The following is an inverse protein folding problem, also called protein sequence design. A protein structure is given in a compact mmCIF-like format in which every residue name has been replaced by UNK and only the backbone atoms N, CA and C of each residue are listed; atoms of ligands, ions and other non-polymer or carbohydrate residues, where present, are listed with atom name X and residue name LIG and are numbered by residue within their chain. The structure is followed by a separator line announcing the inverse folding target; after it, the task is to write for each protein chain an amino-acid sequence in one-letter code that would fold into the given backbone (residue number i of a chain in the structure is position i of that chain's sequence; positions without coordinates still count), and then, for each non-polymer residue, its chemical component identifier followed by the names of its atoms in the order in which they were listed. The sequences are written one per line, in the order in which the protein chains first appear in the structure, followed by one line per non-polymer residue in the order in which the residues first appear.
data_IF_977459256073
#
_entry.id   IF_977459256073
#
_cell.length_a   1.000
_cell.length_b   1.000
_cell.length_c   1.000
_cell.angle_alpha   90.00
_cell.angle_beta   90.00
_cell.angle_gamma   90.00
#
_symmetry.space_group_name_H-M   'P 1'
#
loop_
_entity.id
_entity.type
_entity.pdbx_description
1 polymer ?
#
# COMPACT_ATOMS: atom_id res chain seq x y z
N UNK A 1 -1.51 0.00 1.12
CA UNK A 1 -1.31 -1.07 1.47
C UNK A 1 -1.38 -1.63 0.16
N UNK A 2 0.24 -2.48 -0.33
CA UNK A 2 0.89 -3.06 -1.41
C UNK A 2 0.57 -4.16 -1.46
N UNK A 3 -0.62 -4.81 -3.12
CA UNK A 3 -1.08 -5.98 -3.19
C UNK A 3 0.11 -6.43 -4.42
N UNK A 4 0.69 -7.82 -4.59
CA UNK A 4 1.42 -8.36 -5.17
C UNK A 4 1.51 -9.74 -5.26
N UNK A 5 2.70 -10.12 -5.47
CA UNK A 5 3.29 -11.75 -5.22
C UNK A 5 4.63 -11.54 -4.87
N UNK A 6 4.81 -13.21 -4.10
CA UNK A 6 5.86 -13.40 -3.82
C UNK A 6 6.40 -14.24 -4.77
N UNK A 7 8.38 -13.49 -5.48
CA UNK A 7 8.88 -14.71 -7.04
C UNK A 7 10.24 -14.64 -5.85
N UNK A 8 10.45 -15.77 -6.95
CA UNK A 8 12.34 -16.22 -6.28
C UNK A 8 13.15 -14.59 -7.06
N UNK A 9 14.36 -13.96 -6.57
CA UNK A 9 14.65 -13.29 -7.03
C UNK A 9 15.92 -13.72 -7.60
N UNK A 10 16.40 -13.72 -9.14
CA UNK A 10 17.54 -14.48 -9.60
C UNK A 10 18.66 -14.23 -9.00
N UNK A 11 18.72 -12.69 -8.76
CA UNK A 11 20.40 -12.11 -8.70
C UNK A 11 20.97 -12.48 -7.31
N UNK A 12 20.23 -12.87 -6.28
CA UNK A 12 20.92 -12.73 -4.69
C UNK A 12 20.12 -14.58 -4.62
N UNK A 13 21.19 -14.67 -4.72
CA UNK A 13 21.10 -16.33 -4.04
C UNK A 13 20.24 -16.74 -2.56
N UNK A 14 19.04 -17.84 -2.97
CA UNK A 14 18.02 -18.22 -2.39
C UNK A 14 16.92 -16.94 -2.52
N UNK A 15 17.29 -15.79 -2.97
CA UNK A 15 16.41 -14.48 -2.69
C UNK A 15 14.86 -14.41 -2.98
N UNK A 16 14.17 -13.61 -2.39
CA UNK A 16 13.07 -13.46 -2.55
C UNK A 16 12.54 -12.23 -2.83
N UNK A 17 11.72 -11.84 -4.04
CA UNK A 17 11.53 -10.35 -4.27
C UNK A 17 9.53 -10.67 -3.97
N UNK A 18 9.26 -9.08 -3.77
CA UNK A 18 7.99 -8.81 -3.74
C UNK A 18 7.67 -8.08 -5.02
N UNK A 19 7.09 -8.82 -5.61
CA UNK A 19 6.50 -7.62 -7.33
C UNK A 19 5.06 -7.35 -6.89
N UNK A 20 5.23 -5.44 -6.22
CA UNK A 20 3.89 -5.09 -6.19
C UNK A 20 3.26 -4.55 -7.62
N UNK A 21 1.68 -5.20 -7.71
CA UNK A 21 1.00 -5.16 -8.86
C UNK A 21 -0.12 -4.07 -8.55
N UNK A 22 -0.52 -3.55 -7.36
CA UNK A 22 -1.53 -2.44 -7.33
C UNK A 22 -1.35 -2.03 -5.71
N UNK A 23 -2.20 -0.63 -5.24
CA UNK A 23 -1.93 -0.10 -4.01
C UNK A 23 -3.32 0.40 -3.75
N UNK A 24 -3.43 -0.30 -2.59
CA UNK A 24 -5.25 -0.25 -1.86
C UNK A 24 -4.55 1.06 -0.92
N UNK A 25 -5.70 1.94 -1.09
CA UNK A 25 -5.29 3.25 0.09
C UNK A 25 -7.05 3.17 1.18
N UNK A 26 -6.66 2.55 2.44
CA UNK A 26 -7.13 2.59 3.47
C UNK A 26 -7.76 3.67 4.16
N UNK A 27 -9.41 3.45 4.70
CA UNK A 27 -9.26 4.87 5.10
C UNK A 27 -8.67 5.49 6.13
N UNK A 28 -7.91 6.71 5.77
CA UNK A 28 -7.50 7.13 6.27
C UNK A 28 -7.31 8.76 6.96
N UNK A 29 -6.76 9.62 7.67
CA UNK A 29 -6.71 10.44 8.26
C UNK A 29 -5.58 10.96 7.64
N UNK A 30 -5.30 11.93 7.14
CA UNK A 30 -3.85 12.62 7.16
C UNK A 30 -3.45 14.29 7.23
N UNK A 31 -2.24 14.91 7.66
CA UNK A 31 -2.19 15.83 7.85
C UNK A 31 -0.36 16.34 6.81
N UNK A 32 -0.25 17.07 6.83
CA UNK A 32 1.13 17.56 6.87
C UNK A 32 2.37 16.61 7.27
N UNK A 33 2.03 16.72 8.60
CA UNK A 33 2.86 16.28 9.68
C UNK A 33 2.24 15.09 10.42
N UNK A 34 1.35 14.32 10.16
CA UNK A 34 1.04 12.92 10.53
C UNK A 34 -0.28 12.41 9.97
N UNK A 35 -0.06 10.76 10.51
CA UNK A 35 -0.88 9.59 9.28
C UNK A 35 -1.78 9.21 10.50
N UNK A 36 -3.16 8.97 10.27
CA UNK A 36 -3.88 8.10 11.35
C UNK A 36 -4.73 6.95 10.25
N UNK A 37 -4.26 5.97 10.51
CA UNK A 37 -5.05 4.82 9.34
C UNK A 37 -6.66 4.56 10.32
N UNK A 38 -7.70 4.60 9.59
CA UNK A 38 -8.98 4.00 10.42
C UNK A 38 -9.12 3.23 10.24
N UNK A 39 -10.15 2.61 10.75
CA UNK A 39 -10.75 0.90 11.07
C UNK A 39 -11.46 0.60 9.29
N UNK A 40 -10.83 -0.09 8.56
CA UNK A 40 -11.53 -0.38 7.40
C UNK A 40 -12.41 -1.82 7.30
N UNK A 41 -14.16 -1.39 7.04
CA UNK A 41 -14.65 -2.64 6.92
C UNK A 41 -14.54 -3.49 5.64
N UNK A 42 -13.82 -2.88 5.23
CA UNK A 42 -13.62 -3.48 3.57
C UNK A 42 -12.35 -4.01 3.27
N UNK A 43 -11.84 -4.23 4.16
CA UNK A 43 -10.40 -4.81 4.11
C UNK A 43 -10.37 -6.92 3.74
N UNK A 44 -11.18 -7.38 4.68
CA UNK A 44 -11.25 -9.02 4.13
C UNK A 44 -12.09 -8.28 2.13
N UNK A 45 -12.48 -8.36 2.27
CA UNK A 45 -13.62 -7.93 0.94
C UNK A 45 -11.83 -7.70 -0.34
N UNK A 46 -11.42 -6.95 0.01
CA UNK A 46 -10.37 -6.20 -0.86
C UNK A 46 -8.80 -7.46 -0.65
N UNK A 47 -8.85 -8.30 0.15
CA UNK A 47 -7.96 -9.09 0.89
C UNK A 47 -8.31 -10.49 -0.68
N UNK A 48 -9.87 -10.80 -0.05
CA UNK A 48 -10.62 -11.72 -1.13
C UNK A 48 -10.09 -11.59 -2.78
N UNK A 49 -10.80 -10.21 -3.14
CA UNK A 49 -10.53 -10.55 -4.55
C UNK A 49 -9.12 -10.14 -4.85
N UNK A 50 -8.24 -9.61 -4.31
CA UNK A 50 -6.73 -10.06 -4.59
C UNK A 50 -6.41 -11.58 -4.43
N UNK A 51 -7.09 -12.19 -3.42
CA UNK A 51 -6.24 -13.76 -3.50
C UNK A 51 -7.00 -14.54 -4.46
N UNK A 52 -8.18 -14.20 -5.40
CA UNK A 52 -9.25 -14.70 -6.13
C UNK A 52 -8.17 -13.92 -8.02
N UNK A 53 -7.25 -12.69 -7.79
CA UNK A 53 -6.49 -12.41 -8.33
C UNK A 53 -4.82 -12.88 -8.54
N UNK A 54 -5.07 -13.74 -7.85
CA UNK A 54 -3.69 -14.48 -7.30
C UNK A 54 -2.51 -13.33 -6.42
N UNK A 55 -3.27 -12.84 -6.27
CA UNK A 55 -2.48 -11.28 -5.11
C UNK A 55 -2.48 -11.47 -3.50
N UNK A 56 -1.44 -11.42 -3.14
CA UNK A 56 -1.62 -10.79 -1.57
C UNK A 56 -1.26 -9.95 -1.18
N UNK A 57 -1.60 -9.69 0.10
CA UNK A 57 -0.91 -7.85 0.83
C UNK A 57 0.48 -8.15 1.04
N UNK A 58 1.37 -7.76 0.63
CA UNK A 58 2.86 -8.00 0.56
C UNK A 58 3.23 -6.64 1.34
N UNK A 59 2.83 -5.77 1.40
CA UNK A 59 3.76 -4.61 2.50
C UNK A 59 2.51 -3.78 2.44
N UNK A 60 2.88 -2.38 3.26
CA UNK A 60 2.66 -0.80 2.80
C UNK A 60 3.37 -0.02 2.78
N UNK A 61 3.14 1.56 1.91
CA UNK A 61 3.62 2.52 1.61
C UNK A 61 2.88 3.51 2.24
N UNK A 62 4.13 4.29 2.72
CA UNK A 62 3.49 5.92 3.28
C UNK A 62 4.21 7.32 2.58
N UNK A 63 4.19 8.08 2.59
CA UNK A 63 4.66 9.44 1.88
C UNK A 63 5.35 10.30 3.18
N UNK A 64 6.27 10.67 2.80
CA UNK A 64 7.12 11.93 3.57
C UNK A 64 8.02 13.01 2.98
N UNK A 65 7.02 13.27 1.65
CA UNK A 65 7.40 14.54 1.23
C UNK A 65 7.39 15.81 1.00
N UNK A 66 8.71 16.77 1.76
CA UNK A 66 8.21 17.83 1.57
C UNK A 66 8.70 18.81 0.37
N UNK A 67 7.96 19.17 0.03
CA UNK A 67 8.39 20.28 -1.60
C UNK A 67 9.59 21.31 -1.26
N UNK A 68 10.68 21.27 -1.66
CA UNK A 68 11.92 22.20 -1.72
C UNK A 68 11.38 23.48 -3.12
N UNK A 69 11.05 22.52 -4.32
CA UNK A 69 10.60 23.07 -5.19
C UNK A 69 9.49 23.09 -6.00
N UNK A 70 8.46 23.78 -6.16
CA UNK A 70 7.23 23.06 -6.53
C UNK A 70 7.67 23.34 -8.04
N UNK A 71 7.92 24.35 -8.90
CA UNK A 71 8.52 24.44 -10.34
C UNK A 71 9.13 23.43 -11.08
N UNK A 72 10.14 22.97 -9.93
CA UNK A 72 10.91 22.26 -10.63
C UNK A 72 10.77 20.62 -9.88
N UNK A 73 9.96 20.39 -8.93
CA UNK A 73 9.44 18.82 -8.31
C UNK A 73 10.21 18.64 -7.86
N UNK A 74 11.03 19.42 -7.17
CA UNK A 74 12.09 18.55 -6.47
C UNK A 74 11.79 18.70 -4.81
N UNK A 75 12.30 17.93 -4.10
CA UNK A 75 11.96 17.76 -2.73
C UNK A 75 12.96 17.75 -1.52
N UNK A 76 12.58 17.59 -0.53
CA UNK A 76 13.95 17.71 1.12
C UNK A 76 14.22 16.74 0.85
N UNK A 77 15.60 16.32 1.05
CA UNK A 77 16.53 14.81 1.72
C UNK A 77 16.19 15.53 3.26
N UNK A 78 15.27 14.79 4.22
CA UNK A 78 15.01 14.93 5.57
C UNK A 78 15.46 13.68 6.19
N UNK A 79 15.63 12.45 5.49
CA UNK A 79 15.82 11.26 6.18
C UNK A 79 17.02 10.72 5.28
N UNK A 80 18.48 11.20 6.59
CA UNK A 80 19.69 10.79 6.08
C UNK A 80 20.59 10.20 7.65
N UNK A 81 21.58 9.81 7.23
CA UNK A 81 22.57 9.21 8.23
C UNK A 81 22.59 10.28 9.49
N UNK A 82 22.14 11.68 9.08
CA UNK A 82 22.10 12.31 10.38
C UNK A 82 20.97 12.48 10.91
N UNK A 83 19.76 12.01 10.51
CA UNK A 83 18.36 12.46 11.22
C UNK A 83 18.11 10.41 11.24
N UNK A 84 17.35 10.03 10.72
CA UNK A 84 16.59 8.68 10.88
C UNK A 84 16.60 8.49 9.49
N UNK A 85 15.95 7.10 9.36
CA UNK A 85 15.93 6.43 8.32
C UNK A 85 14.16 6.34 8.10
N UNK A 86 13.72 5.56 9.46
CA UNK A 86 12.59 5.12 10.01
C UNK A 86 12.31 5.92 11.47
N UNK A 87 10.58 6.26 11.46
CA UNK A 87 10.79 7.06 13.19
C UNK A 87 10.47 5.91 14.02
N UNK A 88 10.32 5.68 15.10
CA UNK A 88 10.11 4.71 16.55
C UNK A 88 8.75 4.64 16.09
N UNK A 89 8.08 5.52 15.85
CA UNK A 89 6.38 5.22 15.61
C UNK A 89 5.95 4.21 14.52
N UNK A 90 6.79 4.74 13.07
CA UNK A 90 6.99 3.83 11.89
C UNK A 90 7.55 2.44 12.03
N UNK A 91 8.36 2.25 12.73
CA UNK A 91 8.90 1.03 13.35
C UNK A 91 8.01 0.11 14.08
N UNK A 92 7.67 1.09 15.18
CA UNK A 92 6.85 -0.07 15.40
C UNK A 92 5.27 -0.36 15.13
N UNK A 93 4.82 0.27 13.85
CA UNK A 93 3.76 0.78 12.81
C UNK A 93 4.14 -0.76 11.98
N UNK A 94 4.85 -0.67 11.42
CA UNK A 94 5.86 -2.04 11.19
C UNK A 94 5.95 -3.09 11.46
N UNK A 95 6.55 -3.35 12.31
CA UNK A 95 6.32 -4.27 13.61
C UNK A 95 5.33 -5.21 13.75
N UNK A 96 4.07 -4.23 14.46
CA UNK A 96 2.80 -4.64 14.15
C UNK A 96 2.32 -5.17 13.11
N UNK A 97 2.45 -4.56 11.49
CA UNK A 97 2.36 -5.16 10.48
C UNK A 97 2.36 -6.42 10.37
N UNK A 98 4.09 -6.69 10.50
CA UNK A 98 5.14 -7.54 9.98
C UNK A 98 3.89 -9.43 10.98
N UNK A 99 3.74 -8.62 12.06
CA UNK A 99 2.93 -9.74 13.32
C UNK A 99 1.90 -9.62 12.62
N UNK A 100 0.84 -8.91 12.36
CA UNK A 100 -0.23 -9.11 11.39
C UNK A 100 -0.48 -10.50 10.60
N UNK A 101 0.96 -10.03 9.97
CA UNK A 101 1.38 -11.36 8.45
C UNK A 101 2.27 -11.71 8.86
N UNK A 102 2.01 -13.25 9.53
CA UNK A 102 3.60 -14.19 9.51
C UNK A 102 3.60 -14.50 8.59
N UNK A 103 4.86 -15.28 8.14
CA UNK A 103 5.58 -16.14 7.35
C UNK A 103 5.37 -17.53 7.76
N UNK A 104 4.32 -18.56 7.16
CA UNK A 104 4.03 -20.05 7.18
C UNK A 104 5.57 -20.79 7.20
N UNK A 105 5.94 -21.45 7.61
CA UNK A 105 7.48 -22.30 7.63
C UNK A 105 7.37 -23.48 8.45
N UNK A 106 7.22 -24.42 7.82
CA UNK A 106 7.44 -25.78 8.50
C UNK A 106 8.75 -26.37 9.03
N UNK A 107 9.79 -25.31 9.14
CA UNK A 107 10.68 -25.89 9.92
C UNK A 107 10.94 -24.92 11.31
N UNK A 108 9.70 -24.40 11.53
CA UNK A 108 9.68 -23.75 12.81
C UNK A 108 8.80 -24.18 13.32
N UNK A 109 9.27 -24.52 15.07
CA UNK A 109 8.04 -25.29 15.54
C UNK A 109 6.93 -24.78 15.70
N UNK A 110 6.92 -23.50 15.73
CA UNK A 110 4.97 -22.56 16.02
C UNK A 110 4.88 -22.97 14.70
N UNK A 111 5.24 -23.27 13.60
CA UNK A 111 4.52 -23.31 12.36
C UNK A 111 4.76 -21.95 11.03
N UNK A 112 5.48 -21.58 11.42
CA UNK A 112 5.58 -19.99 11.37
C UNK A 112 6.81 -19.33 12.11
N UNK A 113 7.54 -18.47 10.91
CA UNK A 113 9.08 -17.81 10.93
C UNK A 113 8.86 -16.35 10.38
N UNK A 114 9.08 -15.41 11.45
CA UNK A 114 9.34 -13.56 10.71
C UNK A 114 7.96 -13.56 9.68
N UNK A 115 8.45 -12.71 9.12
CA UNK A 115 7.39 -12.01 8.18
C UNK A 115 7.89 -11.81 6.74
N UNK A 116 7.09 -11.82 5.69
CA UNK A 116 7.65 -11.67 4.08
C UNK A 116 6.89 -9.56 4.40
N UNK A 117 6.18 -9.58 5.20
CA UNK A 117 5.93 -8.09 5.37
C UNK A 117 6.60 -6.74 4.80
N UNK A 118 6.57 -5.93 3.38
CA UNK A 118 7.49 -4.95 3.72
C UNK A 118 7.10 -3.60 4.12
N UNK A 119 8.07 -2.81 4.62
CA UNK A 119 7.06 -1.35 4.76
C UNK A 119 8.35 -0.47 3.70
N UNK A 120 7.71 0.52 2.67
CA UNK A 120 7.91 1.68 1.93
C UNK A 120 7.78 2.73 2.54
N UNK A 121 8.89 3.63 2.20
CA UNK A 121 8.90 5.12 2.61
C UNK A 121 9.17 5.67 1.53
N UNK A 122 8.25 6.87 0.69
CA UNK A 122 8.50 7.42 0.12
C UNK A 122 9.18 8.87 0.06
N UNK A 123 10.24 9.26 0.33
CA UNK A 123 10.90 10.67 0.14
C UNK A 123 12.05 11.20 -0.90
N UNK A 124 12.70 11.99 -0.07
CA UNK A 124 13.40 12.78 -0.88
C UNK A 124 14.99 11.96 -1.25
N UNK A 125 15.54 11.92 -2.16
CA UNK A 125 17.17 11.30 -1.91
C UNK A 125 17.90 12.66 -1.96
N UNK A 126 19.26 12.21 -1.95
CA UNK A 126 20.29 12.71 -1.96
C UNK A 126 20.32 13.92 -3.19
N UNK A 127 19.64 13.91 -4.10
CA UNK A 127 19.62 14.64 -5.13
C UNK A 127 18.40 15.67 -5.39
N UNK A 128 17.71 15.53 -4.06
CA UNK A 128 16.23 16.40 -3.94
C UNK A 128 15.47 15.47 -5.26
N UNK A 129 15.76 14.77 -5.59
CA UNK A 129 14.52 13.83 -5.85
C UNK A 129 13.54 12.98 -5.72
N UNK A 130 12.32 12.86 -5.57
CA UNK A 130 11.41 11.43 -4.90
C UNK A 130 12.09 10.07 -5.20
N UNK A 131 12.04 9.20 -4.33
CA UNK A 131 12.55 7.97 -4.18
C UNK A 131 11.80 7.31 -3.02
N UNK A 132 11.50 5.24 -3.19
CA UNK A 132 11.40 4.61 -2.53
C UNK A 132 12.58 3.83 -1.75
N UNK A 133 12.52 4.02 -0.39
CA UNK A 133 13.61 3.50 0.32
C UNK A 133 12.68 2.15 1.14
N UNK A 134 12.89 0.77 1.27
CA UNK A 134 12.49 -0.64 1.39
C UNK A 134 12.96 -0.71 2.66
N UNK A 135 12.16 -0.87 3.74
CA UNK A 135 12.95 -1.84 5.18
C UNK A 135 11.53 -3.22 5.46
N UNK A 136 12.44 -3.77 6.51
CA UNK A 136 11.31 -4.52 6.92
C UNK A 136 12.33 -4.14 8.69
N UNK A 137 11.19 -4.64 9.68
CA UNK A 137 12.22 -4.66 11.03
C UNK A 137 12.16 -6.19 11.43
N UNK A 138 13.50 -5.88 12.39
CA UNK A 138 13.96 -7.62 12.28
C UNK A 138 12.58 -8.55 13.47
N UNK A 139 13.10 -9.94 13.61
CA UNK A 139 12.24 -10.51 14.51
C UNK A 139 12.18 -10.23 15.74
N UNK A 140 13.74 -9.85 16.36
CA UNK A 140 13.45 -9.21 17.72
C UNK A 140 12.46 -8.00 17.82
N UNK A 141 12.35 -7.25 16.69
CA UNK A 141 11.29 -5.55 16.74
C UNK A 141 10.35 -6.50 16.81
N UNK A 142 10.10 -7.43 16.14
CA UNK A 142 8.52 -8.30 16.03
C UNK A 142 7.99 -8.92 17.28
N UNK A 143 8.83 -9.64 17.98
CA UNK A 143 8.66 -9.71 19.29
C UNK A 143 8.82 -8.57 20.26
N UNK A 144 9.44 -7.85 20.78
CA UNK A 144 9.31 -6.57 21.00
C UNK A 144 7.99 -5.65 20.88
N UNK A 145 7.26 -5.69 19.67
CA UNK A 145 6.22 -4.91 19.39
C UNK A 145 5.12 -5.66 19.81
N UNK A 146 5.25 -7.29 19.62
CA UNK A 146 3.79 -7.97 20.05
C UNK A 146 3.76 -8.05 21.85
N UNK A 147 4.82 -8.08 22.43
CA UNK A 147 5.04 -8.04 23.59
C UNK A 147 4.57 -6.79 24.47
N UNK A 148 4.42 -5.42 23.66
CA UNK A 148 4.28 -4.18 23.66
C UNK A 148 5.31 -3.79 24.69
N UNK A 149 6.86 -3.94 24.12
CA UNK A 149 7.53 -3.68 25.07
C UNK A 149 8.33 -2.27 24.84
N UNK A 150 8.04 -1.88 23.66
CA UNK A 150 8.80 -0.72 22.63
C UNK A 150 7.51 0.45 22.85
N UNK A 151 8.35 1.64 23.06
CA UNK A 151 7.78 3.05 23.23
C UNK A 151 8.30 3.97 21.55
N UNK A 152 7.17 4.81 21.23
CA UNK A 152 8.41 5.90 20.65
C UNK A 152 8.52 7.02 21.47
N UNK A 153 9.92 7.37 21.19
CA UNK A 153 10.32 8.79 21.94
C UNK A 153 9.58 10.05 21.30
N UNK A 154 9.37 11.16 22.38
CA UNK A 154 8.86 11.91 21.78
C UNK A 154 9.47 13.07 20.75
N UNK A 155 11.10 13.80 21.40
CA UNK A 155 11.99 14.46 20.50
C UNK A 155 13.31 13.92 19.94
N UNK A 156 12.95 12.52 19.56
CA UNK A 156 14.57 11.73 18.78
C UNK A 156 13.81 10.94 18.07
N UNK A 157 13.12 10.83 17.21
CA UNK A 157 12.30 9.72 16.05
C UNK A 157 13.50 8.62 15.96
N UNK A 158 14.69 8.90 15.77
CA UNK A 158 15.86 7.36 15.66
C UNK A 158 15.72 6.63 17.22
N UNK A 159 15.26 6.97 18.44
CA UNK A 159 14.95 6.18 19.36
C UNK A 159 13.73 5.82 19.73
N UNK A 160 14.06 4.15 20.36
CA UNK A 160 13.25 4.01 20.76
C UNK A 160 13.14 3.79 22.76
N UNK A 161 12.04 3.79 23.51
CA UNK A 161 12.34 3.66 24.45
C UNK A 161 11.62 2.22 25.19
N UNK A 162 12.65 1.24 26.06
CA UNK A 162 12.09 -0.15 25.94
C UNK A 162 11.31 0.44 27.41
N UNK A 163 10.05 0.01 27.55
CA UNK A 163 9.36 -0.26 28.98
C UNK A 163 10.27 -0.46 29.96
N UNK A 164 10.09 -0.01 31.04
CA UNK A 164 10.31 -0.77 32.63
C UNK A 164 9.24 -1.89 32.76
N UNK A 165 10.06 -2.72 33.49
CA UNK A 165 8.89 -3.93 33.68
C UNK A 165 8.10 -3.31 35.08
N UNK A 166 6.92 -3.57 35.12
CA UNK A 166 5.90 -3.28 35.93
C UNK A 166 5.07 -4.63 36.50
N UNK A 167 4.49 -4.31 37.86
CA UNK A 167 3.60 -5.69 38.31
C UNK A 167 2.43 -5.61 37.15
N UNK A 168 2.04 -5.34 35.89
CA UNK A 168 0.70 -5.42 35.30
C UNK A 168 1.67 -6.02 33.60
N UNK A 169 2.96 -5.79 33.74
CA UNK A 169 3.91 -6.22 32.35
C UNK A 169 5.22 -6.56 32.83
N UNK A 170 5.79 -7.67 32.77
CA UNK A 170 7.41 -7.99 32.87
C UNK A 170 7.81 -8.02 31.30
N UNK A 171 8.85 -6.76 31.49
CA UNK A 171 9.54 -6.60 30.32
C UNK A 171 10.90 -6.77 30.58
N UNK A 172 11.69 -7.89 29.99
CA UNK A 172 12.62 -8.36 30.14
C UNK A 172 14.20 -7.06 30.03
N UNK A 173 15.40 -6.87 30.68
CA UNK A 173 16.36 -6.22 30.55
C UNK A 173 16.99 -6.38 28.81
N UNK A 174 16.90 -5.22 28.06
CA UNK A 174 17.25 -5.09 26.65
C UNK A 174 18.47 -4.78 26.74
N UNK A 175 19.40 -5.39 25.68
CA UNK A 175 20.72 -4.82 25.86
C UNK A 175 21.21 -4.61 24.15
N UNK A 176 22.01 -3.62 23.91
CA UNK A 176 22.28 -3.76 22.34
C UNK A 176 23.92 -3.79 22.66
N UNK A 177 24.80 -3.97 21.52
CA UNK A 177 26.22 -4.08 21.36
C UNK A 177 26.82 -2.84 20.83
N UNK A 178 26.90 -1.59 20.98
CA UNK A 178 27.88 -0.98 20.31
C UNK A 178 29.19 -0.85 20.20
N UNK A 179 29.91 -0.46 18.82
CA UNK A 179 31.60 -0.55 19.16
C UNK A 179 31.99 1.17 19.47
N UNK A 180 32.81 1.34 20.64
CA UNK A 180 33.24 1.92 20.93
C UNK A 180 34.76 2.89 20.02
N UNK A 181 35.03 4.13 19.93
CA UNK A 181 35.89 4.80 19.28
C UNK A 181 37.25 3.83 19.40
N UNK A 182 37.82 2.85 19.85
CA UNK A 182 39.05 1.96 20.28
C UNK A 182 38.31 0.51 19.39
N UNK A 183 37.38 0.52 18.81
CA UNK A 183 36.57 -1.23 18.10
C UNK A 183 35.92 -1.63 19.31
N UNK A 184 36.32 -1.83 20.39
CA UNK A 184 35.79 -2.72 21.67
C UNK A 184 34.13 -3.02 21.59
N UNK A 185 33.29 -3.90 21.51
CA UNK A 185 32.02 -4.37 21.96
C UNK A 185 31.62 -3.93 23.38
N UNK A 186 30.85 -2.66 23.66
CA UNK A 186 30.46 -2.26 24.47
C UNK A 186 29.03 -2.46 24.95
N UNK A 187 28.48 -3.33 25.85
CA UNK A 187 26.68 -3.80 26.13
C UNK A 187 26.16 -2.15 26.73
N UNK A 188 25.33 -1.51 26.02
CA UNK A 188 23.96 -0.90 26.63
C UNK A 188 23.20 -1.09 26.88
N UNK A 189 22.12 -0.46 27.63
CA UNK A 189 21.11 -0.90 27.97
C UNK A 189 19.70 -0.13 27.45
N UNK A 190 19.26 -0.67 26.62
CA UNK A 190 18.16 -0.34 25.20
C UNK A 190 17.00 1.15 26.19
N UNK A 191 17.41 1.86 27.05
CA UNK A 191 16.26 3.25 27.12
C UNK A 191 17.61 4.31 27.33
N UNK A 192 17.74 4.67 26.23
CA UNK A 192 16.74 4.41 24.72
C UNK A 192 17.31 3.26 24.12
N UNK A 193 16.59 2.88 23.00
CA UNK A 193 17.44 1.75 22.04
C UNK A 193 17.34 2.81 20.31
N UNK A 194 18.62 2.44 19.75
CA UNK A 194 18.65 3.44 18.14
C UNK A 194 17.81 2.52 17.78
N UNK A 195 16.99 3.13 17.05
CA UNK A 195 16.48 2.00 16.10
C UNK A 195 16.62 1.07 14.87
N UNK A 196 18.00 1.76 14.25
CA UNK A 196 18.21 1.31 13.12
C UNK A 196 18.88 -0.17 13.87
N UNK A 197 19.37 -0.71 14.58
CA UNK A 197 19.70 -2.53 15.24
C UNK A 197 18.18 -2.66 15.13
N UNK A 198 17.18 -2.25 15.03
CA UNK A 198 16.21 -3.40 14.41
C UNK A 198 15.28 -3.14 12.86
N UNK A 199 16.24 -2.57 12.26
CA UNK A 199 15.90 -2.37 11.00
C UNK A 199 16.38 -3.15 10.16
N UNK A 200 15.78 -3.52 8.97
CA UNK A 200 16.36 -4.26 7.52
C UNK A 200 16.07 -3.86 6.24
N UNK A 201 17.22 -3.55 5.82
CA UNK A 201 17.25 -2.79 4.18
C UNK A 201 16.80 -3.44 3.28
N UNK A 202 15.63 -3.37 2.68
CA UNK A 202 15.09 -4.10 1.42
C UNK A 202 15.39 -3.40 0.36
N UNK A 203 16.03 -3.58 -0.53
CA UNK A 203 17.02 -3.14 -1.65
C UNK A 203 14.88 -2.98 -3.00
N UNK A 204 14.25 -1.43 -3.28
CA UNK A 204 13.18 -1.13 -4.02
C UNK A 204 13.46 -0.62 -5.16
N UNK A 205 13.21 -1.43 -6.42
CA UNK A 205 13.54 -0.77 -7.68
C UNK A 205 12.24 -0.70 -8.80
N UNK A 206 12.10 -0.79 -9.80
CA UNK A 206 10.98 -0.63 -10.67
C UNK A 206 11.59 -1.14 -11.86
N UNK A 207 11.02 -1.86 -12.09
CA UNK A 207 11.38 -2.87 -13.93
C UNK A 207 11.69 -1.96 -14.53
N UNK A 208 12.95 -2.25 -15.52
CA UNK A 208 13.57 -1.44 -16.69
C UNK A 208 12.69 -1.35 -17.74
N UNK A 209 12.10 -2.59 -17.99
CA UNK A 209 10.82 -2.36 -18.92
C UNK A 209 9.86 -2.42 -17.74
N UNK A 210 8.52 -1.50 -18.27
CA UNK A 210 7.49 -1.86 -17.34
C UNK A 210 6.76 -2.95 -17.69
N UNK A 211 6.29 -4.37 -16.59
CA UNK A 211 5.16 -5.01 -16.78
C UNK A 211 4.06 -4.53 -16.17
N UNK A 212 3.00 -4.51 -16.87
CA UNK A 212 1.30 -4.23 -16.49
C UNK A 212 0.75 -5.92 -15.98
N UNK A 213 0.49 -5.89 -14.75
CA UNK A 213 -0.47 -7.11 -14.52
C UNK A 213 -1.77 -6.31 -14.97
N UNK A 214 -1.93 -5.41 -14.65
CA UNK A 214 -3.69 -4.63 -14.47
C UNK A 214 -3.51 -3.76 -16.41
N UNK A 215 -4.91 -3.34 -16.96
CA UNK A 215 -4.27 -2.76 -18.23
C UNK A 215 -3.96 -1.44 -17.83
N UNK A 216 -3.14 -0.87 -18.68
CA UNK A 216 -2.56 0.51 -18.58
C UNK A 216 -2.47 1.04 -19.77
N UNK A 217 -3.37 2.11 -20.42
CA UNK A 217 -2.66 2.96 -21.69
C UNK A 217 -3.20 4.37 -21.05
N UNK A 218 -2.30 4.75 -21.80
CA UNK A 218 -1.94 6.36 -21.50
C UNK A 218 -2.64 7.51 -22.12
N UNK A 219 -3.70 6.85 -22.84
CA UNK A 219 -4.80 7.25 -23.54
C UNK A 219 -6.19 7.34 -23.01
N UNK A 220 -6.06 6.73 -22.05
CA UNK A 220 -7.42 6.30 -21.12
C UNK A 220 -7.29 6.96 -19.78
N UNK A 221 -7.89 7.33 -19.28
CA UNK A 221 -8.30 7.74 -17.64
C UNK A 221 -8.11 6.53 -16.92
N UNK A 222 -7.70 5.94 -15.73
CA UNK A 222 -7.79 5.43 -14.97
C UNK A 222 -9.04 5.67 -14.57
N UNK A 223 -9.86 4.42 -13.29
CA UNK A 223 -10.98 4.35 -12.42
C UNK A 223 -10.17 5.33 -11.15
N UNK A 224 -11.36 6.43 -10.52
CA UNK A 224 -10.87 6.85 -9.23
C UNK A 224 -10.54 6.54 -8.18
N UNK A 225 -9.16 6.36 -7.30
CA UNK A 225 -8.70 5.36 -6.55
C UNK A 225 -9.67 5.48 -5.53
N UNK A 226 -10.08 4.88 -4.31
CA UNK A 226 -10.64 4.79 -3.41
C UNK A 226 -10.16 5.49 -2.21
N UNK A 227 -11.16 5.90 -1.35
CA UNK A 227 -11.01 6.99 -0.20
C UNK A 227 -10.29 7.93 -0.41
N UNK A 228 -10.43 9.13 -1.67
CA UNK A 228 -10.10 10.10 -2.00
C UNK A 228 -10.86 11.34 -2.02
N UNK A 229 -11.80 10.85 -0.87
CA UNK A 229 -12.87 12.16 -1.36
C UNK A 229 -12.24 14.01 -1.17
N UNK A 230 -11.24 14.25 0.09
CA UNK A 230 -10.91 14.99 -0.19
C UNK A 230 -10.72 15.70 -1.44
N UNK A 231 -9.80 14.72 -2.52
CA UNK A 231 -9.15 15.23 -3.53
C UNK A 231 -9.60 15.03 -4.74
N UNK A 232 -11.67 15.08 -4.63
CA UNK A 232 -12.65 15.26 -5.68
C UNK A 232 -12.52 14.17 -6.53
N UNK A 233 -11.75 13.03 -6.17
CA UNK A 233 -11.66 11.83 -6.79
C UNK A 233 -12.49 10.58 -5.87
N UNK A 234 -14.31 10.74 -6.29
CA UNK A 234 -15.42 10.11 -6.10
C UNK A 234 -15.41 9.14 -6.60
N UNK A 235 -15.99 7.49 -5.90
CA UNK A 235 -16.39 6.42 -6.98
C UNK A 235 -17.90 6.94 -6.90
N UNK A 236 -18.35 6.90 -8.02
CA UNK A 236 -19.79 6.88 -8.32
C UNK A 236 -20.14 6.38 -9.28
N UNK A 237 -21.54 6.53 -9.72
CA UNK A 237 -21.87 5.45 -11.03
C UNK A 237 -21.75 6.51 -12.15
N UNK A 238 -21.58 7.94 -12.09
CA UNK A 238 -21.29 8.72 -13.00
C UNK A 238 -19.72 8.81 -13.61
N UNK A 239 -18.80 8.00 -12.81
CA UNK A 239 -17.56 8.14 -13.22
C UNK A 239 -17.54 6.54 -13.51
N UNK A 240 -18.20 5.47 -13.18
CA UNK A 240 -18.15 4.60 -13.95
C UNK A 240 -18.79 4.48 -15.23
N UNK A 241 -19.60 5.33 -15.41
CA UNK A 241 -19.93 5.36 -16.97
C UNK A 241 -19.23 6.05 -17.65
N UNK A 242 -18.25 7.37 -17.32
CA UNK A 242 -17.34 7.73 -17.86
C UNK A 242 -16.28 6.51 -17.77
N UNK A 243 -15.74 5.94 -17.38
CA UNK A 243 -14.60 5.27 -17.09
C UNK A 243 -14.94 4.30 -18.54
N UNK A 244 -15.88 3.17 -18.69
CA UNK A 244 -16.46 2.28 -19.39
C UNK A 244 -16.53 3.03 -21.20
N UNK A 245 -17.25 3.97 -21.00
CA UNK A 245 -17.37 4.72 -22.21
C UNK A 245 -15.75 4.88 -23.15
N UNK A 246 -14.66 4.77 -22.43
CA UNK A 246 -13.55 4.73 -22.87
C UNK A 246 -13.22 3.71 -23.81
N UNK A 247 -13.76 2.37 -23.68
CA UNK A 247 -13.72 1.02 -24.11
C UNK A 247 -14.58 0.68 -24.96
N UNK A 248 -14.06 0.16 -26.44
CA UNK A 248 -15.41 -0.53 -27.46
C UNK A 248 -15.78 -1.88 -26.59
N UNK A 249 -16.86 -2.29 -27.30
CA UNK A 249 -17.12 -3.96 -26.89
C UNK A 249 -16.15 -5.04 -26.74
N UNK A 250 -15.27 -5.06 -27.54
CA UNK A 250 -14.08 -5.82 -27.60
C UNK A 250 -12.70 -5.83 -26.52
N UNK A 251 -13.03 -4.48 -26.07
CA UNK A 251 -12.13 -4.26 -24.77
C UNK A 251 -12.41 -4.61 -23.82
N UNK A 252 -13.34 -5.29 -23.64
CA UNK A 252 -13.81 -5.49 -21.97
C UNK A 252 -13.05 -6.47 -20.86
N UNK A 253 -12.45 -6.87 -21.66
CA UNK A 253 -11.40 -7.26 -20.53
C UNK A 253 -10.49 -6.57 -19.93
N UNK A 254 -9.90 -5.75 -21.01
CA UNK A 254 -9.18 -4.56 -20.55
C UNK A 254 -9.50 -3.49 -19.69
N UNK A 255 -10.92 -3.25 -20.04
CA UNK A 255 -11.92 -2.44 -19.21
C UNK A 255 -11.54 -2.64 -17.30
N UNK A 256 -11.90 -4.05 -17.41
CA UNK A 256 -12.35 -4.88 -16.10
C UNK A 256 -11.19 -5.28 -15.31
N UNK A 257 -9.78 -4.90 -16.21
CA UNK A 257 -8.67 -5.26 -15.27
C UNK A 257 -7.85 -3.91 -15.06
N UNK A 258 -8.75 -3.38 -14.37
CA UNK A 258 -8.37 -2.66 -13.32
C UNK A 258 -8.91 -2.76 -11.52
N UNK A 259 -8.10 -2.90 -10.69
CA UNK A 259 -7.97 -3.69 -9.41
C UNK A 259 -9.08 -2.34 -8.50
N UNK A 260 -8.97 -1.38 -8.91
CA UNK A 260 -10.37 0.02 -8.08
C UNK A 260 -11.12 -0.16 -8.69
N UNK A 261 -11.40 -0.42 -9.96
CA UNK A 261 -13.09 -1.10 -10.43
C UNK A 261 -13.53 -2.01 -9.94
N UNK A 262 -12.61 -3.10 -9.81
CA UNK A 262 -13.06 -4.32 -8.78
C UNK A 262 -13.81 -4.39 -7.88
N UNK A 263 -13.10 -3.64 -6.56
CA UNK A 263 -13.69 -3.46 -5.36
C UNK A 263 -14.61 -2.48 -5.66
N UNK A 264 -15.01 -1.37 -6.32
CA UNK A 264 -16.13 -0.77 -6.25
C UNK A 264 -17.39 -1.42 -6.84
N UNK A 265 -16.68 -2.39 -7.99
CA UNK A 265 -18.33 -2.95 -8.39
C UNK A 265 -18.52 -4.19 -7.26
N UNK A 266 -17.47 -4.76 -6.27
CA UNK A 266 -17.68 -5.67 -5.13
C UNK A 266 -18.60 -4.90 -3.72
N UNK A 267 -18.43 -3.46 -3.92
CA UNK A 267 -18.74 -2.83 -2.66
C UNK A 267 -19.80 -1.78 -2.96
N UNK A 268 -20.45 -1.88 -4.16
CA UNK A 268 -21.63 -0.81 -4.64
C UNK A 268 -22.56 -1.44 -3.80
N UNK A 269 -23.75 -0.47 -3.43
CA UNK A 269 -24.46 -0.38 -2.70
C UNK A 269 -25.75 -0.96 -3.21
N UNK A 270 -25.91 -0.78 -4.47
CA UNK A 270 -27.10 -0.35 -5.43
C UNK A 270 -27.17 -1.73 -5.91
N UNK A 271 -25.70 -2.87 -6.06
CA UNK A 271 -25.85 -4.06 -6.88
C UNK A 271 -24.76 -4.57 -6.20
N UNK A 272 -24.15 -5.38 -5.38
CA UNK A 272 -23.31 -5.96 -4.70
C UNK A 272 -23.49 -7.02 -5.73
N UNK A 273 -21.96 -7.31 -6.66
CA UNK A 273 -21.54 -8.14 -7.53
C UNK A 273 -20.71 -9.08 -6.96
N UNK A 274 -20.41 -9.28 -5.51
CA UNK A 274 -19.41 -10.19 -5.37
C UNK A 274 -19.48 -11.62 -5.33
N UNK A 275 -20.41 -12.23 -5.43
CA UNK A 275 -21.21 -13.36 -5.50
C UNK A 275 -20.99 -13.84 -6.79
N UNK A 276 -20.80 -12.89 -7.80
CA UNK A 276 -21.04 -13.14 -9.47
C UNK A 276 -19.40 -12.38 -10.02
N UNK A 277 -18.81 -12.07 -9.38
CA UNK A 277 -17.04 -11.57 -9.35
C UNK A 277 -16.35 -12.25 -10.03
N UNK A 278 -16.62 -13.92 -9.38
CA UNK A 278 -15.48 -14.94 -9.12
C UNK A 278 -15.23 -15.21 -10.65
N UNK A 279 -15.92 -15.54 -11.81
CA UNK A 279 -15.70 -15.63 -12.86
C UNK A 279 -14.71 -14.49 -14.00
N UNK A 280 -15.17 -13.31 -13.27
CA UNK A 280 -14.48 -12.24 -14.06
C UNK A 280 -13.07 -12.16 -13.57
N UNK A 281 -13.02 -12.47 -12.21
CA UNK A 281 -11.34 -12.25 -11.46
C UNK A 281 -10.71 -13.53 -12.27
N UNK A 282 -11.38 -14.62 -12.66
CA UNK A 282 -10.63 -16.20 -13.04
C UNK A 282 -10.19 -15.41 -14.54
N UNK A 283 -11.44 -14.66 -15.42
CA UNK A 283 -10.53 -14.11 -16.73
C UNK A 283 -9.54 -13.44 -16.45
N UNK A 284 -9.49 -12.78 -15.66
CA UNK A 284 -8.93 -11.62 -15.81
C UNK A 284 -7.71 -12.17 -15.14
N UNK A 285 -7.59 -13.00 -14.23
CA UNK A 285 -6.16 -13.88 -13.61
C UNK A 285 -5.47 -15.00 -14.47
N UNK A 286 -6.46 -15.04 -15.88
CA UNK A 286 -5.73 -15.75 -17.00
C UNK A 286 -5.68 -15.35 -18.01
N UNK A 287 -6.32 -13.66 -18.32
CA UNK A 287 -6.02 -13.22 -19.47
C UNK A 287 -7.10 -13.31 -20.42
N UNK A 288 -8.62 -14.40 -20.04
CA UNK A 288 -8.64 -15.11 -21.03
C UNK A 288 -9.99 -14.28 -22.08
N UNK A 289 -9.88 -13.97 -22.57
CA UNK A 289 -11.21 -13.03 -23.09
C UNK A 289 -12.62 -13.36 -23.86
N UNK A 290 -12.52 -14.70 -23.38
CA UNK A 290 -14.25 -15.45 -23.88
C UNK A 290 -14.83 -15.59 -22.52
N UNK A 291 -14.18 -15.75 -21.91
CA UNK A 291 -14.56 -16.28 -20.29
C UNK A 291 -15.03 -14.59 -20.09
N UNK A 292 -14.51 -13.62 -20.21
CA UNK A 292 -14.97 -12.05 -19.55
C UNK A 292 -15.83 -11.57 -20.61
N UNK A 293 -15.95 -12.08 -21.86
CA UNK A 293 -17.29 -11.67 -22.99
C UNK A 293 -18.18 -12.53 -22.75
N UNK A 294 -18.22 -13.81 -21.52
CA UNK A 294 -19.68 -14.57 -21.24
C UNK A 294 -20.02 -13.45 -19.97
N UNK A 295 -19.13 -13.54 -19.05
CA UNK A 295 -19.73 -12.78 -18.04
C UNK A 295 -20.78 -11.41 -18.30
N UNK A 296 -19.77 -10.92 -19.43
CA UNK A 296 -20.43 -9.89 -19.62
C UNK A 296 -21.93 -9.60 -19.87
N UNK A 297 -22.24 -10.66 -20.72
CA UNK A 297 -23.41 -11.45 -21.26
C UNK A 297 -24.09 -12.08 -19.83
N UNK A 298 -23.83 -11.96 -18.42
CA UNK A 298 -24.92 -12.49 -17.51
C UNK A 298 -25.79 -10.94 -17.40
N UNK A 299 -27.04 -11.68 -16.63
CA UNK A 299 -28.05 -10.65 -16.22
C UNK A 299 -28.13 -9.89 -15.43
N UNK A 300 -27.18 -9.95 -14.63
CA UNK A 300 -26.59 -9.31 -13.44
C UNK A 300 -25.95 -8.10 -13.87
N UNK A 301 -25.00 -7.89 -14.99
CA UNK A 301 -24.26 -7.72 -15.81
C UNK A 301 -24.85 -6.11 -16.45
N UNK A 302 -26.24 -7.13 -17.28
CA UNK A 302 -27.36 -6.63 -18.21
C UNK A 302 -27.97 -5.61 -17.48
N UNK A 303 -28.20 -5.75 -16.07
CA UNK A 303 -28.76 -4.50 -15.41
C UNK A 303 -27.97 -3.39 -15.49
N UNK A 304 -26.60 -3.78 -14.79
CA UNK A 304 -25.65 -2.48 -15.03
C UNK A 304 -25.70 -1.97 -16.04
N UNK A 305 -25.72 -2.28 -17.29
CA UNK A 305 -25.76 -2.19 -18.27
C UNK A 305 -26.80 -1.21 -18.68
N UNK A 306 -27.86 -1.90 -18.53
CA UNK A 306 -29.42 -0.95 -18.40
C UNK A 306 -29.01 0.53 -17.86
N UNK A 307 -28.33 0.68 -16.42
CA UNK A 307 -28.82 1.34 -15.68
C UNK A 307 -26.92 2.98 -16.62
N UNK A 308 -26.63 1.76 -16.82
CA UNK A 308 -25.39 3.43 -17.47
C UNK A 308 -26.25 3.56 -18.50
N UNK A 309 -26.98 3.13 -19.28
CA UNK A 309 -27.63 3.71 -20.92
C UNK A 309 -28.85 4.66 -19.98
N UNK A 310 -29.35 4.63 -19.22
CA UNK A 310 -30.11 5.52 -17.83
C UNK A 310 -29.71 6.72 -18.08
N UNK A 311 -28.26 6.66 -17.11
CA UNK A 311 -27.45 7.31 -16.64
C UNK A 311 -26.82 8.58 -17.78
N UNK A 312 -26.96 7.94 -19.24
CA UNK A 312 -26.44 8.46 -20.08
C UNK A 312 -27.36 9.58 -21.08
N UNK A 313 -28.81 9.01 -21.00
CA UNK A 313 -29.58 9.99 -21.46
C UNK A 313 -30.12 11.54 -20.37
N UNK A 314 -29.51 11.49 -19.20
CA UNK A 314 -30.00 12.76 -18.75
C UNK A 314 -28.82 14.22 -18.18
N UNK A 315 -27.83 14.19 -19.13
CA UNK A 315 -27.21 15.24 -19.35
C UNK A 315 -26.92 15.98 -20.46
N UNK A 316 -27.78 16.91 -20.56
CA UNK A 316 -27.64 18.72 -20.69
C UNK A 316 -28.73 19.57 -20.30
N UNK A 317 -29.13 20.82 -20.24
CA UNK A 317 -27.70 21.91 -20.12
C UNK A 317 -26.92 22.33 -18.68
N UNK A 318 -25.82 23.13 -19.02
CA UNK A 318 -25.24 23.78 -18.28
C UNK A 318 -25.61 24.61 -16.99
N UNK A 319 -25.34 24.52 -16.17
CA UNK A 319 -25.51 25.71 -15.24
C UNK A 319 -24.36 26.13 -14.60
N UNK A 320 -23.65 27.41 -15.66
CA UNK A 320 -22.21 27.61 -14.69
C UNK A 320 -22.63 28.61 -13.32
N UNK A 321 -22.29 27.55 -12.27
CA UNK A 321 -21.85 28.15 -11.09
C UNK A 321 -20.39 28.14 -10.63
N UNK A 322 -19.53 29.67 -10.73
CA UNK A 322 -18.27 29.13 -10.29
C UNK A 322 -18.11 29.64 -8.71
N UNK A 323 -16.97 27.79 -8.50
CA UNK A 323 -16.36 27.53 -7.04
C UNK A 323 -14.69 27.77 -7.66
N UNK A 324 -14.03 29.12 -7.45
CA UNK A 324 -12.87 28.93 -7.49
C UNK A 324 -12.30 27.64 -6.17
N UNK A 325 -11.96 26.74 -6.68
CA UNK A 325 -11.00 25.49 -5.85
C UNK A 325 -9.85 25.46 -6.38
N UNK A 326 -8.92 26.22 -5.30
CA UNK A 326 -6.68 26.33 -5.27
C UNK A 326 -6.76 25.11 -6.08
N UNK A 327 -6.02 24.64 -6.99
CA UNK A 327 -5.25 23.73 -7.24
C UNK A 327 -4.40 23.24 -6.33
N UNK A 328 -4.00 22.05 -5.62
CA UNK A 328 -3.43 21.37 -5.01
C UNK A 328 -3.18 20.02 -6.16
N UNK A 329 -1.93 19.95 -6.58
CA UNK A 329 -1.69 18.83 -7.50
C UNK A 329 -1.66 17.24 -7.31
N UNK A 330 -2.12 17.03 -7.75
CA UNK A 330 -2.12 15.42 -8.19
C UNK A 330 -0.70 15.09 -8.69
N UNK A 331 0.08 14.29 -7.98
CA UNK A 331 0.89 13.55 -8.20
C UNK A 331 0.44 12.11 -9.04
N UNK A 332 0.61 12.29 -10.01
CA UNK A 332 0.74 10.96 -10.83
C UNK A 332 2.19 10.23 -11.26
N UNK A 333 2.58 8.71 -10.58
CA UNK A 333 3.50 8.67 -10.48
C UNK A 333 3.46 7.79 -12.00
N UNK A 334 4.56 8.23 -12.57
CA UNK A 334 4.54 7.00 -13.98
C UNK A 334 4.76 6.18 -13.69
#
# INVERSE_FOLDING_TARGET
MLYGSYEPHKDVPLGIKATVTAIYEPPQEGSRDFLRLLPDEKADLVDRIARDLGLVRVGWIFTDLIPENLQKGTVKHIRNINSHFLSAEECIMAGYFQNKHPNPCKLSPDGYFGSKFVTVCFTGDENQHAHMEGYQVSNQCMALVRDNCLLPTLDAPELAYVRESSNEQYVPDVFYKVKDSYGNEVIQVARPLPIEYLLVDVPVSTPNDPQFTFFADVSKTPFPIENRLLDGQVQDFPHLVSYLRQFNSDQFLEAMSDFHLLIYLATMDLLPLMDDLAPLLEAIRNKDRELASKWSRSDRWATVEHLLDCEGEECLPSINCGIFVLNVGSFHVK
#
